data_IF_367615775596
#
_entry.id   IF_367615775596
#
_cell.length_a   1.000
_cell.length_b   1.000
_cell.length_c   1.000
_cell.angle_alpha   90.00
_cell.angle_beta   90.00
_cell.angle_gamma   90.00
#
_symmetry.space_group_name_H-M   'P 1'
#
loop_
_entity.id
_entity.type
_entity.pdbx_description
1 polymer ?
#
# COMPACT_ATOMS: atom_id res chain seq x y z
N UNK A 1 27.05 3.40 -1.54
CA UNK A 1 25.88 3.00 -2.03
C UNK A 1 24.76 4.41 -2.16
N UNK A 2 24.02 4.02 -3.47
CA UNK A 2 22.82 4.53 -3.20
C UNK A 2 21.89 4.53 -3.12
N UNK A 3 21.29 5.83 -2.40
CA UNK A 3 20.01 5.26 -1.03
C UNK A 3 19.06 5.91 -2.18
N UNK A 4 17.97 4.87 -2.46
CA UNK A 4 16.59 5.66 -3.32
C UNK A 4 15.87 6.13 -2.37
N UNK A 5 15.20 7.30 -2.81
CA UNK A 5 14.58 7.87 -2.16
C UNK A 5 13.15 7.33 -1.79
N UNK A 6 12.28 7.52 -0.97
CA UNK A 6 11.61 6.90 -0.78
C UNK A 6 10.12 7.67 -1.35
N UNK A 7 9.74 7.00 -2.15
CA UNK A 7 8.41 7.72 -2.87
C UNK A 7 7.45 8.23 -1.89
N UNK A 8 6.61 9.42 -2.53
CA UNK A 8 6.35 10.76 -1.38
C UNK A 8 4.89 9.76 -0.85
N UNK A 9 4.15 8.84 -1.39
CA UNK A 9 3.39 8.22 -1.24
C UNK A 9 3.65 7.51 -0.24
N UNK A 10 4.51 6.27 -0.34
CA UNK A 10 4.53 5.70 0.98
C UNK A 10 4.76 6.82 2.13
N UNK A 11 5.59 7.58 1.86
CA UNK A 11 5.94 8.78 3.37
C UNK A 11 4.61 9.21 3.89
N UNK A 12 3.96 9.22 3.08
CA UNK A 12 2.31 10.21 3.56
C UNK A 12 1.48 9.10 4.29
N UNK A 13 1.58 8.00 3.77
CA UNK A 13 0.76 6.92 4.64
C UNK A 13 1.80 6.37 5.87
N UNK A 14 3.41 6.39 5.90
CA UNK A 14 3.65 5.82 6.71
C UNK A 14 3.79 7.03 7.73
N UNK A 15 3.74 8.33 7.64
CA UNK A 15 3.94 9.61 8.97
C UNK A 15 2.66 9.18 9.75
N UNK A 16 1.27 9.10 8.83
CA UNK A 16 -0.09 9.17 9.75
C UNK A 16 0.10 7.35 10.37
N UNK A 17 0.83 6.75 9.63
CA UNK A 17 0.78 5.31 10.86
C UNK A 17 1.65 5.41 11.82
N UNK A 18 2.84 5.81 12.12
CA UNK A 18 3.51 6.17 12.86
C UNK A 18 2.63 7.17 14.28
N UNK A 19 1.91 8.22 13.75
CA UNK A 19 1.28 8.73 14.35
C UNK A 19 -0.02 8.20 15.13
N UNK A 20 -0.53 6.98 14.73
CA UNK A 20 -1.91 6.79 15.03
C UNK A 20 -1.80 5.14 15.47
N UNK A 21 -1.09 4.67 14.94
CA UNK A 21 -0.90 3.10 15.33
C UNK A 21 0.28 2.65 15.91
N UNK A 22 -0.14 1.42 16.57
CA UNK A 22 0.73 0.89 17.22
C UNK A 22 2.02 0.61 16.81
N UNK A 23 3.13 0.89 17.85
CA UNK A 23 4.01 0.46 17.02
C UNK A 23 4.73 -0.38 16.61
N UNK A 24 4.28 -1.99 17.31
CA UNK A 24 4.34 -2.74 16.98
C UNK A 24 4.18 -3.30 15.58
N UNK A 25 3.03 -3.19 14.73
CA UNK A 25 2.85 -3.15 13.51
C UNK A 25 3.89 -2.35 12.82
N UNK A 26 4.36 -2.64 12.05
CA UNK A 26 6.20 -1.75 11.47
C UNK A 26 5.61 -1.73 10.15
N UNK A 27 5.56 -1.28 9.10
CA UNK A 27 5.35 -1.22 7.84
C UNK A 27 6.84 -1.43 6.99
N UNK A 28 6.72 -1.28 5.90
CA UNK A 28 7.37 -1.96 5.00
C UNK A 28 7.53 -1.34 3.57
N UNK A 29 8.06 -0.73 3.10
CA UNK A 29 8.13 0.07 1.62
C UNK A 29 8.54 -0.83 0.98
N UNK A 30 8.08 -0.60 -0.57
CA UNK A 30 9.07 -1.49 -1.59
C UNK A 30 9.10 -2.84 -1.10
N UNK A 31 8.34 -3.32 -1.16
CA UNK A 31 8.76 -4.90 -0.40
C UNK A 31 8.06 -6.03 -2.05
N UNK A 32 9.33 -6.98 -2.43
CA UNK A 32 8.41 -7.56 -3.76
C UNK A 32 7.57 -8.67 -2.91
N UNK A 33 6.55 -8.18 -3.06
CA UNK A 33 5.36 -9.08 -3.11
C UNK A 33 5.32 -10.69 -3.63
N UNK A 34 5.70 -10.36 -4.84
CA UNK A 34 5.69 -11.92 -6.30
C UNK A 34 6.76 -12.14 -6.45
N UNK A 35 7.77 -11.86 -5.85
CA UNK A 35 9.08 -12.22 -5.96
C UNK A 35 8.87 -14.06 -6.16
N UNK A 36 8.28 -14.44 -4.90
CA UNK A 36 8.12 -15.66 -5.47
C UNK A 36 7.57 -16.36 -6.41
N UNK A 37 6.91 -15.79 -7.02
CA UNK A 37 6.45 -16.32 -9.22
C UNK A 37 7.09 -15.71 -9.81
N UNK A 38 8.20 -15.36 -9.62
CA UNK A 38 9.50 -14.70 -10.67
C UNK A 38 8.84 -13.24 -11.07
N UNK A 39 7.87 -12.15 -10.56
CA UNK A 39 7.70 -11.17 -10.92
C UNK A 39 8.22 -10.36 -9.85
N UNK A 40 8.36 -8.71 -10.00
CA UNK A 40 8.96 -7.42 -9.84
C UNK A 40 7.70 -6.68 -9.18
N UNK A 41 6.90 -6.66 -8.71
CA UNK A 41 5.64 -5.96 -8.61
C UNK A 41 6.25 -5.81 -6.67
N UNK A 42 5.98 -4.16 -6.65
CA UNK A 42 5.72 -3.93 -5.12
C UNK A 42 4.77 -2.83 -4.55
N UNK A 43 4.25 -2.77 -3.13
CA UNK A 43 3.22 -2.16 -3.06
C UNK A 43 4.11 -0.82 -2.63
N UNK A 44 3.31 0.26 -2.32
CA UNK A 44 3.91 1.44 -1.69
C UNK A 44 4.24 1.35 -0.38
N UNK A 45 3.52 0.68 0.38
CA UNK A 45 3.89 -0.21 2.04
C UNK A 45 3.27 -1.28 2.22
N UNK A 46 3.93 -2.30 3.03
CA UNK A 46 2.97 -3.33 3.07
C UNK A 46 3.39 -3.84 4.42
N UNK A 47 2.55 -4.74 4.88
CA UNK A 47 2.71 -5.33 6.29
C UNK A 47 3.13 -6.80 6.01
N UNK A 48 4.26 -7.27 5.10
CA UNK A 48 4.18 -8.68 4.78
C UNK A 48 3.96 -9.28 6.07
N UNK A 49 3.98 -10.07 6.93
CA UNK A 49 3.27 -10.95 7.66
C UNK A 49 1.92 -11.63 7.89
N UNK A 50 1.24 -10.27 8.11
CA UNK A 50 -0.25 -10.35 7.37
C UNK A 50 -0.71 -10.74 6.17
N UNK A 51 -0.13 -10.23 5.27
CA UNK A 51 -0.28 -9.90 3.91
C UNK A 51 -1.26 -8.67 3.73
N UNK A 52 -0.87 -8.02 4.22
CA UNK A 52 -1.88 -6.53 3.95
C UNK A 52 -0.71 -5.93 3.06
N UNK A 53 -1.26 -5.02 1.71
CA UNK A 53 -0.70 -4.35 1.34
C UNK A 53 -1.54 -3.00 0.99
N UNK A 54 -0.76 -1.79 0.96
CA UNK A 54 -1.45 -0.39 1.51
C UNK A 54 -0.72 0.19 -0.15
N UNK A 55 -1.45 0.67 -1.56
CA UNK A 55 -1.28 1.82 -2.04
C UNK A 55 -2.01 3.19 -2.15
N UNK A 56 -1.32 4.04 -2.24
CA UNK A 56 -1.24 5.55 -2.44
C UNK A 56 -1.78 5.80 -3.87
N UNK A 57 -2.88 5.79 -4.58
CA UNK A 57 -3.13 6.18 -5.80
C UNK A 57 -3.31 7.59 -5.61
N UNK A 58 -2.15 8.14 -6.46
CA UNK A 58 -2.41 9.71 -6.31
C UNK A 58 -3.02 10.27 -7.42
N UNK A 59 -4.12 10.36 -7.49
CA UNK A 59 -4.91 10.55 -8.40
C UNK A 59 -5.24 11.53 -9.36
N UNK A 60 -4.54 12.90 -8.50
CA UNK A 60 -5.56 13.81 -8.95
C UNK A 60 -4.76 14.86 -10.06
N UNK A 61 -3.67 14.00 -10.45
CA UNK A 61 -3.11 14.20 -12.04
C UNK A 61 -3.80 13.51 -12.70
N UNK A 62 -4.33 12.49 -12.60
CA UNK A 62 -4.55 11.39 -13.61
C UNK A 62 -5.30 11.94 -14.42
N UNK A 63 -5.31 13.52 -15.13
CA UNK A 63 -6.03 13.79 -15.94
C UNK A 63 -5.84 12.84 -16.99
N UNK A 64 -4.77 12.28 -17.01
CA UNK A 64 -4.41 10.90 -17.98
C UNK A 64 -5.09 9.89 -17.98
N UNK A 65 -6.48 10.32 -17.26
CA UNK A 65 -7.66 9.20 -17.72
C UNK A 65 -7.37 7.87 -17.58
N UNK A 66 -7.02 7.74 -16.30
CA UNK A 66 -7.61 6.92 -15.58
C UNK A 66 -6.58 5.32 -16.61
N UNK A 67 -5.31 5.70 -16.31
CA UNK A 67 -4.41 4.86 -17.12
C UNK A 67 -4.17 3.67 -16.12
N UNK A 68 -4.61 4.33 -14.25
CA UNK A 68 -4.30 2.97 -13.99
C UNK A 68 -5.40 1.84 -14.17
N UNK A 69 -6.36 1.93 -14.83
CA UNK A 69 -6.65 0.37 -15.20
C UNK A 69 -6.48 -0.12 -16.39
N UNK A 70 -5.42 0.09 -16.27
CA UNK A 70 -4.66 -0.63 -17.36
C UNK A 70 -4.74 -2.20 -17.67
N UNK A 71 -4.24 -2.77 -18.64
CA UNK A 71 -4.18 -4.55 -18.29
C UNK A 71 -3.02 -4.74 -17.27
N UNK A 72 -1.99 -3.93 -17.13
CA UNK A 72 -0.64 -4.16 -16.12
C UNK A 72 -1.56 -3.77 -14.78
N UNK A 73 -2.13 -2.91 -14.38
CA UNK A 73 -2.77 -2.91 -13.13
C UNK A 73 -3.20 -3.61 -12.55
N UNK A 74 -4.38 -4.33 -13.71
CA UNK A 74 -5.44 -5.24 -13.66
C UNK A 74 -4.49 -6.45 -13.07
N UNK A 75 -3.42 -7.03 -13.93
CA UNK A 75 -2.56 -8.02 -13.74
C UNK A 75 -2.15 -8.24 -12.49
N UNK A 76 -1.24 -6.70 -11.97
CA UNK A 76 -0.60 -6.81 -11.00
C UNK A 76 -2.03 -7.31 -9.71
N UNK A 77 -2.78 -6.75 -9.68
CA UNK A 77 -3.87 -6.93 -8.91
C UNK A 77 -4.44 -8.55 -8.41
N UNK A 78 -4.50 -9.21 -9.55
CA UNK A 78 -5.15 -10.47 -10.10
C UNK A 78 -3.80 -11.21 -9.14
N UNK A 79 -2.62 -11.11 -9.33
CA UNK A 79 -1.13 -12.21 -9.34
C UNK A 79 -1.42 -11.82 -7.30
N UNK A 80 -1.51 -10.58 -6.79
CA UNK A 80 -1.82 -10.37 -5.10
C UNK A 80 -2.55 -10.92 -4.39
N UNK A 81 -3.86 -10.96 -5.19
CA UNK A 81 -5.33 -11.60 -4.62
C UNK A 81 -4.87 -13.22 -4.74
N UNK A 82 -4.20 -13.84 -6.16
CA UNK A 82 -3.65 -15.29 -5.72
C UNK A 82 -2.93 -15.81 -4.81
N UNK A 83 -1.75 -14.60 -4.32
CA UNK A 83 -0.85 -14.79 -3.87
C UNK A 83 -1.62 -14.65 -2.01
N UNK A 84 -2.79 -14.37 -2.01
CA UNK A 84 -3.71 -13.90 -1.16
C UNK A 84 -3.52 -12.34 -0.15
N UNK A 85 -3.10 -11.57 -0.87
CA UNK A 85 -2.78 -10.20 -0.24
C UNK A 85 -4.03 -9.54 -0.42
N UNK A 86 -4.36 -8.87 0.75
CA UNK A 86 -5.37 -7.96 0.87
C UNK A 86 -4.94 -6.34 0.96
N UNK A 87 -5.28 -5.72 -0.11
CA UNK A 87 -5.00 -4.74 -0.68
C UNK A 87 -5.83 -3.30 -0.40
N UNK A 88 -5.01 -2.44 0.44
CA UNK A 88 -6.32 -0.73 0.09
C UNK A 88 -5.73 -0.45 -0.76
N UNK A 89 -6.68 0.68 -0.97
CA UNK A 89 -5.91 1.72 -1.55
C UNK A 89 -6.96 2.89 -1.16
N UNK A 90 -5.77 3.99 -1.20
CA UNK A 90 -6.52 5.54 -0.39
C UNK A 90 -5.62 6.03 -1.38
N UNK A 91 -6.13 7.38 -1.84
CA UNK A 91 -6.04 8.80 -2.75
C UNK A 91 -5.02 9.44 -1.29
N UNK A 92 -4.19 10.63 -1.72
CA UNK A 92 -3.82 11.50 -0.56
C UNK A 92 -4.71 12.38 0.13
N UNK A 93 -5.73 12.47 -0.41
CA UNK A 93 -7.03 13.28 -0.08
C UNK A 93 -7.72 12.43 0.98
N UNK A 94 -8.15 11.50 0.56
CA UNK A 94 -8.53 10.63 1.68
C UNK A 94 -7.68 10.54 3.18
N UNK A 95 -6.71 10.12 2.59
CA UNK A 95 -5.39 10.23 4.15
C UNK A 95 -5.75 11.49 4.68
N UNK A 96 -5.44 12.50 3.93
CA UNK A 96 -5.13 13.70 4.59
C UNK A 96 -7.04 14.12 5.52
N UNK A 97 -8.01 13.87 4.47
CA UNK A 97 -9.24 14.19 4.88
C UNK A 97 -9.45 13.71 6.25
N UNK A 98 -9.25 12.11 5.91
CA UNK A 98 -9.83 10.79 7.71
C UNK A 98 -8.32 9.96 8.18
N UNK A 99 -7.40 10.65 7.91
CA UNK A 99 -5.77 9.25 8.37
C UNK A 99 -6.59 8.90 9.44
N UNK A 100 -7.20 9.37 10.53
CA UNK A 100 -7.69 7.94 11.99
C UNK A 100 -8.51 6.80 11.22
N UNK A 101 -9.50 7.03 10.65
CA UNK A 101 -9.99 6.04 9.60
C UNK A 101 -9.77 5.20 8.92
N UNK A 102 -8.76 5.90 8.09
CA UNK A 102 -7.68 5.11 7.27
C UNK A 102 -6.99 4.33 7.72
N UNK A 103 -6.10 4.95 9.03
CA UNK A 103 -5.09 4.06 9.63
C UNK A 103 -6.19 2.80 10.41
N UNK A 104 -7.47 3.03 10.93
CA UNK A 104 -8.05 2.11 11.71
C UNK A 104 -8.48 1.10 10.88
N UNK A 105 -8.59 1.52 9.92
CA UNK A 105 -9.18 0.48 7.97
C UNK A 105 -8.42 -0.79 8.52
N UNK A 106 -7.00 -0.37 8.11
CA UNK A 106 -5.51 -1.18 7.83
C UNK A 106 -5.72 -1.69 9.24
N UNK A 107 -5.43 -1.29 10.60
CA UNK A 107 -5.17 -2.06 11.81
C UNK A 107 -6.11 -3.30 11.90
N UNK A 108 -7.45 -2.58 11.47
CA UNK A 108 -8.40 -4.18 12.13
C UNK A 108 -8.54 -4.74 11.00
N UNK A 109 -7.94 -4.67 9.82
CA UNK A 109 -7.19 -5.85 9.05
C UNK A 109 -6.42 -6.47 9.69
N UNK A 110 -5.13 -5.98 10.34
CA UNK A 110 -4.05 -6.55 10.62
C UNK A 110 -4.77 -7.52 11.83
N UNK A 111 -5.38 -6.79 12.67
CA UNK A 111 -6.01 -7.33 14.07
C UNK A 111 -6.43 -8.68 13.62
N UNK A 112 -7.54 -8.74 12.66
CA UNK A 112 -8.47 -10.01 12.35
C UNK A 112 -7.91 -10.95 11.53
N UNK A 113 -6.06 -10.90 11.59
CA UNK A 113 -5.32 -11.70 10.54
C UNK A 113 -4.76 -12.60 11.99
N UNK A 114 -4.55 -12.12 13.12
CA UNK A 114 -3.49 -12.87 14.10
C UNK A 114 -4.53 -14.02 14.94
#
# INVERSE_FOLDING_TARGET
MRTRAKNDKAILFERYWAMLAPAEFEPVSEYPFDKVIGRKHCFDVCFPQYRIGVEVDGGTWMKNGGRHNSEADMEKRNIAASLRWLVFHFTPQMLQRDPDGCVAMVLRAIRDSI
#
